data_IF_147898406127
#
_entry.id   IF_147898406127
#
_cell.length_a   1.000
_cell.length_b   1.000
_cell.length_c   1.000
_cell.angle_alpha   90.00
_cell.angle_beta   90.00
_cell.angle_gamma   90.00
#
_symmetry.space_group_name_H-M   'P 1'
#
loop_
_entity.id
_entity.type
_entity.pdbx_description
1 polymer ?
#
# COMPACT_ATOMS: atom_id res chain seq x y z
N UNK A 1 22.62 25.41 4.42
CA UNK A 1 21.33 25.49 5.05
C UNK A 1 20.56 24.71 4.17
N UNK A 2 19.99 23.33 4.33
CA UNK A 2 18.63 22.58 4.01
C UNK A 2 18.71 21.22 4.78
N UNK A 3 18.59 20.83 6.14
CA UNK A 3 18.38 19.53 6.54
C UNK A 3 17.82 19.38 7.67
N UNK A 4 16.29 19.60 7.31
CA UNK A 4 14.84 19.50 8.09
C UNK A 4 13.91 18.93 7.75
N UNK A 5 13.85 17.50 7.15
CA UNK A 5 12.53 16.54 7.20
C UNK A 5 12.71 14.90 7.72
N UNK A 6 13.19 14.86 8.41
CA UNK A 6 13.04 13.44 8.74
C UNK A 6 12.85 12.87 10.21
N UNK A 7 12.29 13.66 10.70
CA UNK A 7 11.91 13.41 12.09
C UNK A 7 10.33 13.24 12.61
N UNK A 8 9.42 13.63 11.47
CA UNK A 8 7.91 13.94 12.25
C UNK A 8 7.04 12.32 11.86
N UNK A 9 7.66 11.54 11.58
CA UNK A 9 7.18 10.03 11.35
C UNK A 9 7.35 9.21 12.63
N UNK A 10 8.04 8.68 13.12
CA UNK A 10 8.66 8.17 13.86
C UNK A 10 7.81 8.54 15.46
N UNK A 11 8.02 10.13 15.76
CA UNK A 11 7.21 10.42 16.51
C UNK A 11 5.94 10.23 16.38
N UNK A 12 4.65 10.02 15.79
CA UNK A 12 3.53 9.65 15.04
C UNK A 12 3.55 8.35 15.62
N UNK A 13 3.91 7.31 15.64
CA UNK A 13 4.55 5.91 16.46
C UNK A 13 4.58 5.80 17.41
N UNK A 14 5.47 6.33 18.00
CA UNK A 14 6.03 6.24 19.49
C UNK A 14 5.05 7.47 20.14
N UNK A 15 4.01 8.15 19.78
CA UNK A 15 3.07 8.50 20.27
C UNK A 15 1.88 8.04 20.65
N UNK A 16 1.55 7.28 19.95
CA UNK A 16 0.41 5.97 19.80
C UNK A 16 1.03 4.96 20.38
N UNK A 17 1.45 5.06 20.86
CA UNK A 17 2.25 3.64 21.63
C UNK A 17 2.33 3.82 23.22
N UNK A 18 2.33 5.74 23.19
CA UNK A 18 2.66 5.93 24.54
C UNK A 18 0.52 6.10 25.24
N UNK A 19 -0.28 6.93 23.72
CA UNK A 19 -1.30 7.09 24.13
C UNK A 19 -1.97 5.71 24.51
N UNK A 20 -1.70 4.86 24.01
CA UNK A 20 -2.36 3.50 23.65
C UNK A 20 -1.96 2.82 25.50
N UNK A 21 -0.62 2.45 26.01
CA UNK A 21 -0.08 2.59 27.07
C UNK A 21 -0.86 3.63 27.90
N UNK A 22 -1.28 4.61 28.20
CA UNK A 22 -1.76 5.11 29.01
C UNK A 22 -3.53 5.31 29.20
N UNK A 23 -3.77 4.82 28.27
CA UNK A 23 -5.03 3.94 27.88
C UNK A 23 -5.52 2.76 28.55
N UNK A 24 -4.71 2.16 28.60
CA UNK A 24 -4.36 0.67 29.21
C UNK A 24 -3.97 1.00 30.84
N UNK A 25 -3.33 1.56 30.87
CA UNK A 25 -3.12 2.26 32.87
C UNK A 25 -4.63 2.57 33.58
N UNK A 26 -5.29 3.48 32.43
CA UNK A 26 -6.75 3.80 32.98
C UNK A 26 -7.85 3.11 32.50
N UNK A 27 -7.76 1.90 31.76
CA UNK A 27 -8.77 0.94 31.98
C UNK A 27 -8.26 0.12 32.58
N UNK A 28 -7.11 -0.25 33.19
CA UNK A 28 -6.84 -1.48 34.22
C UNK A 28 -7.11 -1.01 35.54
N UNK A 29 -7.30 0.47 35.70
CA UNK A 29 -7.37 1.58 37.32
C UNK A 29 -8.84 1.04 37.72
N UNK A 30 -9.46 0.52 37.04
CA UNK A 30 -10.98 -0.18 37.97
C UNK A 30 -11.20 -1.67 37.30
N UNK A 31 -10.28 -2.36 37.87
CA UNK A 31 -10.72 -4.29 37.84
C UNK A 31 -9.39 -4.65 39.07
N UNK A 32 -10.54 -4.39 40.48
CA UNK A 32 -9.53 -5.35 41.08
C UNK A 32 -10.24 -6.88 41.13
N UNK A 33 -9.34 -7.80 40.91
CA UNK A 33 -9.19 -9.17 40.54
C UNK A 33 -8.35 -9.53 41.99
N UNK A 34 -9.22 -9.68 43.07
CA UNK A 34 -8.50 -10.89 43.87
C UNK A 34 -8.12 -11.84 42.98
N UNK A 35 -6.68 -11.94 43.30
CA UNK A 35 -6.63 -13.67 42.78
C UNK A 35 -6.63 -14.86 43.81
N UNK A 36 -8.08 -15.23 44.38
CA UNK A 36 -7.68 -16.31 44.74
C UNK A 36 -7.99 -17.57 43.56
N UNK A 37 -6.89 -18.42 43.60
CA UNK A 37 -7.08 -19.84 43.58
C UNK A 37 -8.47 -20.62 43.21
N UNK A 38 -8.54 -21.35 42.48
CA UNK A 38 -9.66 -22.52 42.78
C UNK A 38 -9.94 -22.82 40.95
N UNK A 39 -9.55 -23.63 40.13
CA UNK A 39 -10.10 -24.84 39.23
C UNK A 39 -11.45 -25.07 38.96
N UNK A 40 -11.77 -25.29 37.09
CA UNK A 40 -12.75 -25.87 37.06
C UNK A 40 -13.93 -25.20 36.22
N UNK A 41 -14.28 -25.17 34.70
CA UNK A 41 -15.61 -25.14 33.92
C UNK A 41 -16.07 -23.62 33.63
N UNK A 42 -15.79 -23.43 32.22
CA UNK A 42 -17.07 -23.42 31.04
C UNK A 42 -16.96 -22.26 31.37
N UNK A 43 -16.67 -21.39 30.72
CA UNK A 43 -16.86 -19.64 29.84
C UNK A 43 -16.32 -19.67 29.00
N UNK A 44 -17.27 -20.26 27.81
CA UNK A 44 -16.95 -19.09 26.36
C UNK A 44 -16.02 -18.33 26.15
N UNK A 45 -15.03 -18.37 25.63
CA UNK A 45 -14.05 -17.67 25.36
C UNK A 45 -14.57 -16.39 24.73
N UNK A 46 -15.23 -15.41 24.79
CA UNK A 46 -15.40 -14.19 24.14
C UNK A 46 -14.02 -13.82 23.56
N UNK A 47 -14.28 -13.74 22.32
CA UNK A 47 -12.84 -13.45 21.38
C UNK A 47 -11.95 -12.37 21.91
N UNK A 48 -10.61 -12.43 21.62
CA UNK A 48 -10.37 -11.57 21.90
C UNK A 48 -10.11 -10.39 20.76
N UNK A 49 -10.79 -8.99 21.55
CA UNK A 49 -11.23 -7.59 20.50
C UNK A 49 -9.85 -7.63 19.31
N UNK A 50 -9.66 -7.37 18.54
CA UNK A 50 -8.34 -7.30 17.72
C UNK A 50 -7.67 -6.16 17.69
N UNK A 51 -8.52 -5.10 18.81
CA UNK A 51 -7.71 -3.88 19.01
C UNK A 51 -6.61 -2.89 17.70
N UNK A 52 -5.36 -3.20 18.50
CA UNK A 52 -4.50 -2.24 17.94
C UNK A 52 -4.48 -3.17 16.42
N UNK A 53 -4.47 -4.21 15.69
CA UNK A 53 -4.40 -4.74 15.02
C UNK A 53 -5.70 -4.63 13.96
N UNK A 54 -6.47 -3.65 14.47
CA UNK A 54 -7.79 -3.50 13.75
C UNK A 54 -7.01 -2.30 12.57
N UNK A 55 -5.96 -1.62 12.93
CA UNK A 55 -5.38 -1.02 12.10
C UNK A 55 -4.67 -1.60 10.58
N UNK A 56 -3.84 -2.33 10.81
CA UNK A 56 -3.35 -3.55 10.40
C UNK A 56 -4.63 -4.21 9.33
N UNK A 57 -5.51 -5.04 9.76
CA UNK A 57 -6.69 -5.25 9.03
C UNK A 57 -7.06 -4.34 8.24
N UNK A 58 -7.52 -2.82 8.45
CA UNK A 58 -8.21 -1.66 7.75
C UNK A 58 -7.12 -1.69 6.67
N UNK A 59 -5.73 -1.51 6.70
CA UNK A 59 -4.84 -1.55 5.19
C UNK A 59 -4.55 -2.97 4.29
N UNK A 60 -5.45 -4.18 4.97
CA UNK A 60 -5.69 -4.91 4.39
C UNK A 60 -7.05 -5.08 3.31
N UNK A 61 -8.01 -4.34 4.17
CA UNK A 61 -9.01 -3.91 3.78
C UNK A 61 -8.59 -3.33 2.57
N UNK A 62 -8.18 -2.33 2.48
CA UNK A 62 -8.22 -0.94 1.46
C UNK A 62 -7.23 -1.99 0.40
N UNK A 63 -6.19 -2.61 0.43
CA UNK A 63 -5.55 -3.30 -0.61
C UNK A 63 -6.31 -4.25 -1.19
N UNK A 64 -7.31 -5.16 -0.33
CA UNK A 64 -8.17 -5.73 -1.37
C UNK A 64 -9.72 -5.11 -1.79
N UNK A 65 -9.38 -3.85 -1.45
CA UNK A 65 -10.48 -3.30 -2.42
C UNK A 65 -10.16 -2.46 -3.39
N UNK A 66 -8.66 -1.80 -3.46
CA UNK A 66 -8.09 -1.65 -4.55
C UNK A 66 -7.88 -2.78 -5.89
N UNK A 67 -7.37 -4.07 -4.90
CA UNK A 67 -7.21 -4.83 -5.85
C UNK A 67 -8.50 -4.98 -6.76
N UNK A 68 -9.55 -4.90 -6.31
CA UNK A 68 -11.12 -5.58 -6.65
C UNK A 68 -11.28 -4.42 -7.93
N UNK A 69 -11.18 -3.00 -7.71
CA UNK A 69 -11.40 -1.87 -8.10
C UNK A 69 -10.07 -2.18 -9.48
N UNK A 70 -9.12 -2.50 -9.30
CA UNK A 70 -8.69 -2.44 -10.37
C UNK A 70 -8.68 -3.86 -11.52
N UNK A 71 -9.76 -4.44 -10.97
CA UNK A 71 -10.43 -5.28 -11.73
C UNK A 71 -11.98 -5.62 -12.26
N UNK A 72 -12.31 -4.25 -11.74
CA UNK A 72 -13.50 -3.67 -12.31
C UNK A 72 -13.39 -3.75 -14.31
N UNK A 73 -14.77 -3.87 -14.76
CA UNK A 73 -14.87 -3.69 -15.90
C UNK A 73 -14.84 -2.33 -16.64
N UNK A 74 -14.22 -1.15 -16.33
CA UNK A 74 -14.21 0.46 -16.44
C UNK A 74 -12.79 0.39 -16.40
N UNK A 75 -11.80 -0.85 -15.54
CA UNK A 75 -10.56 -0.81 -15.44
C UNK A 75 -10.00 -1.72 -16.02
N UNK A 76 -10.49 -3.14 -16.69
CA UNK A 76 -10.43 -3.83 -17.44
C UNK A 76 -10.00 -3.13 -19.06
N UNK A 77 -11.26 -2.52 -19.17
CA UNK A 77 -11.43 -1.84 -20.45
C UNK A 77 -10.07 -1.12 -20.85
N UNK A 78 -10.30 -0.01 -20.35
CA UNK A 78 -8.84 1.01 -20.00
C UNK A 78 -7.54 0.26 -20.45
N UNK A 79 -7.55 -0.87 -19.01
CA UNK A 79 -6.06 -1.76 -19.43
C UNK A 79 -6.04 -2.73 -20.92
N UNK A 80 -7.19 -2.76 -21.17
CA UNK A 80 -7.22 -3.89 -22.80
C UNK A 80 -7.22 -2.75 -24.03
N UNK A 81 -7.44 -1.36 -23.53
CA UNK A 81 -7.98 -0.52 -24.81
C UNK A 81 -7.23 0.74 -25.54
N UNK A 82 -6.69 0.97 -23.75
CA UNK A 82 -6.11 2.48 -23.79
C UNK A 82 -3.93 1.77 -23.97
N UNK A 83 -4.29 1.12 -22.44
CA UNK A 83 -2.82 0.85 -22.08
C UNK A 83 -1.73 -0.27 -23.03
N UNK A 84 -2.28 -1.01 -22.98
CA UNK A 84 -2.21 -2.05 -23.85
C UNK A 84 -1.83 -2.18 -25.13
N UNK A 85 -2.24 -1.39 -25.97
CA UNK A 85 -1.89 -0.72 -27.47
C UNK A 85 -1.50 0.44 -27.48
N UNK A 86 -0.95 0.78 -26.50
CA UNK A 86 -0.15 2.36 -26.11
C UNK A 86 0.97 2.26 -26.79
N UNK A 87 1.67 2.95 -27.61
CA UNK A 87 2.95 2.93 -28.40
C UNK A 87 4.26 2.51 -27.33
N UNK A 88 4.22 3.07 -26.40
CA UNK A 88 5.22 2.59 -25.08
C UNK A 88 5.22 1.25 -24.87
N UNK A 89 3.95 0.86 -24.87
CA UNK A 89 3.85 -0.54 -24.14
C UNK A 89 4.34 -1.97 -25.64
N UNK A 90 3.75 -1.18 -26.52
CA UNK A 90 4.12 -2.00 -28.23
C UNK A 90 5.20 -2.00 -28.18
N UNK A 91 6.14 -1.07 -28.34
CA UNK A 91 7.61 -1.27 -28.39
C UNK A 91 8.42 -1.61 -27.35
N UNK A 92 8.24 -1.04 -25.96
CA UNK A 92 8.71 -1.76 -24.97
C UNK A 92 8.94 -2.98 -24.57
N UNK A 93 7.58 -3.20 -24.10
CA UNK A 93 7.36 -4.89 -23.82
C UNK A 93 7.08 -5.71 -24.95
N UNK A 94 5.96 -5.67 -25.72
CA UNK A 94 5.44 -6.64 -26.48
C UNK A 94 4.78 -6.21 -27.70
N UNK A 95 4.47 -6.53 -29.13
CA UNK A 95 3.28 -6.49 -29.80
C UNK A 95 2.44 -7.73 -29.46
N UNK A 96 2.50 -9.03 -29.11
CA UNK A 96 1.26 -9.66 -28.74
C UNK A 96 0.53 -9.52 -27.42
N UNK A 97 -0.70 -9.07 -28.03
CA UNK A 97 -1.55 -8.92 -26.86
C UNK A 97 -1.86 -10.23 -26.15
N UNK A 98 -1.50 -10.91 -26.42
CA UNK A 98 -1.31 -12.37 -25.38
C UNK A 98 -0.16 -12.55 -24.70
N UNK A 99 0.71 -12.37 -24.80
CA UNK A 99 1.38 -12.03 -23.96
C UNK A 99 1.72 -10.89 -22.63
N UNK A 100 0.52 -9.95 -23.72
CA UNK A 100 1.04 -8.32 -23.06
C UNK A 100 -0.05 -9.05 -21.80
N UNK A 101 -0.98 -9.42 -21.77
CA UNK A 101 -2.10 -10.41 -21.23
C UNK A 101 -1.48 -10.67 -19.66
N UNK A 102 -0.91 -12.05 -20.46
CA UNK A 102 -0.05 -13.12 -19.54
C UNK A 102 0.74 -12.04 -18.71
N UNK A 103 1.40 -10.91 -19.29
CA UNK A 103 2.40 -10.36 -17.92
C UNK A 103 1.51 -9.47 -17.37
N UNK A 104 -0.09 -8.58 -17.69
CA UNK A 104 -0.77 -7.99 -16.01
C UNK A 104 -1.60 -9.09 -16.01
N UNK A 105 -1.84 -10.42 -16.17
CA UNK A 105 -2.28 -11.35 -15.16
C UNK A 105 -1.47 -11.87 -13.95
N UNK A 106 0.16 -11.82 -14.46
CA UNK A 106 1.34 -11.85 -12.98
C UNK A 106 1.60 -10.86 -12.18
N UNK A 107 1.17 -10.27 -12.72
CA UNK A 107 1.46 -8.53 -12.09
C UNK A 107 0.33 -8.44 -11.07
N UNK A 108 -0.63 -8.96 -11.43
CA UNK A 108 -2.21 -8.63 -11.21
C UNK A 108 -2.11 -10.20 -9.80
N UNK A 109 -1.64 -11.03 -10.11
CA UNK A 109 -1.59 -12.48 -9.37
C UNK A 109 -0.45 -11.91 -7.84
N UNK A 110 0.57 -11.24 -8.02
CA UNK A 110 1.80 -10.76 -7.39
C UNK A 110 1.12 -9.83 -5.89
N UNK A 111 0.10 -9.09 -6.94
CA UNK A 111 -1.01 -8.19 -6.08
C UNK A 111 -1.57 -8.83 -5.16
N UNK A 112 -2.51 -9.82 -5.67
CA UNK A 112 -3.70 -10.65 -4.59
C UNK A 112 -2.59 -11.80 -4.01
N UNK A 113 -1.27 -12.01 -4.04
CA UNK A 113 -0.70 -13.07 -3.41
C UNK A 113 0.08 -11.94 -1.58
N UNK A 114 0.16 -10.55 -2.17
CA UNK A 114 0.40 -9.85 -0.79
C UNK A 114 -0.77 -9.96 -0.02
N UNK A 115 -1.86 -9.86 -0.78
CA UNK A 115 -3.32 -9.44 0.28
C UNK A 115 -3.49 -11.46 0.56
N UNK A 116 -3.69 -11.87 0.76
CA UNK A 116 -3.42 -13.56 0.87
C UNK A 116 -2.72 -13.78 1.65
N UNK A 117 -0.92 -13.70 1.83
CA UNK A 117 0.15 -13.80 2.91
C UNK A 117 -0.52 -13.20 4.16
N UNK A 118 -1.13 -11.94 4.07
CA UNK A 118 -1.73 -11.01 5.30
C UNK A 118 -2.86 -11.86 5.31
N UNK A 119 -3.87 -12.46 5.06
CA UNK A 119 -4.65 -13.01 5.60
C UNK A 119 -4.69 -14.32 5.94
N UNK A 120 -3.55 -15.45 5.47
CA UNK A 120 -3.31 -16.36 6.37
C UNK A 120 -2.87 -15.95 7.31
N UNK A 121 -1.59 -15.16 7.48
CA UNK A 121 -1.68 -14.69 8.49
C UNK A 121 -2.21 -14.38 9.82
N UNK A 122 -3.46 -13.99 9.84
CA UNK A 122 -4.35 -13.60 10.59
C UNK A 122 -5.23 -14.48 10.77
N UNK A 123 -5.53 -15.55 9.99
CA UNK A 123 -5.78 -16.83 10.04
C UNK A 123 -5.03 -17.63 11.19
N UNK A 124 -3.78 -17.42 11.03
CA UNK A 124 -2.94 -18.40 11.70
C UNK A 124 -2.73 -17.77 13.29
N UNK A 125 -3.27 -16.93 13.40
CA UNK A 125 -3.26 -15.84 14.93
C UNK A 125 -4.64 -15.91 15.48
N UNK A 126 -6.04 -16.48 14.78
CA UNK A 126 -7.33 -16.61 15.24
C UNK A 126 -7.16 -17.89 16.38
N UNK A 127 -8.12 -17.91 17.86
CA UNK A 127 -8.13 -19.10 18.27
C UNK A 127 -8.76 -20.26 17.93
N UNK A 128 -9.54 -19.88 16.95
CA UNK A 128 -10.16 -21.65 15.79
C UNK A 128 -9.31 -22.16 15.39
N UNK A 129 -8.94 -23.44 15.57
CA UNK A 129 -7.75 -23.88 14.41
C UNK A 129 -8.07 -24.36 13.05
N UNK A 130 -9.77 -23.76 12.73
CA UNK A 130 -10.06 -24.15 11.29
C UNK A 130 -9.70 -22.83 10.45
N UNK A 131 -9.35 -21.47 11.01
CA UNK A 131 -8.44 -20.32 10.21
C UNK A 131 -7.30 -20.60 10.05
N UNK A 132 -6.72 -21.97 10.86
CA UNK A 132 -5.14 -22.03 10.27
C UNK A 132 -5.26 -22.93 9.11
N UNK A 133 -4.01 -22.62 8.45
CA UNK A 133 -3.69 -23.27 7.19
C UNK A 133 -4.38 -22.89 6.04
N UNK A 134 -4.67 -21.81 6.23
CA UNK A 134 -5.53 -21.25 4.65
C UNK A 134 -4.71 -21.27 3.66
N UNK A 135 -3.85 -21.62 3.74
CA UNK A 135 -3.30 -21.47 2.48
C UNK A 135 -2.85 -22.79 1.91
N UNK A 136 -3.23 -23.92 2.65
CA UNK A 136 -3.35 -25.07 1.56
C UNK A 136 -5.04 -25.06 1.20
N UNK A 137 -5.85 -24.24 1.77
CA UNK A 137 -7.47 -23.86 1.26
C UNK A 137 -7.67 -23.49 0.07
N UNK A 138 -6.56 -22.46 -0.30
CA UNK A 138 -6.42 -21.34 -1.34
C UNK A 138 -5.70 -21.95 -2.11
N UNK A 139 -4.81 -22.75 -2.36
CA UNK A 139 -4.02 -23.44 -3.27
C UNK A 139 -5.31 -24.75 -3.98
N UNK A 140 -5.92 -25.27 -3.46
CA UNK A 140 -7.36 -25.22 -3.33
C UNK A 140 -8.61 -25.21 -4.25
N UNK A 141 -8.64 -23.70 -4.29
CA UNK A 141 -9.77 -22.81 -5.61
C UNK A 141 -8.90 -22.86 -6.95
N UNK A 142 -7.80 -23.31 -7.07
CA UNK A 142 -7.72 -23.62 -8.48
C UNK A 142 -8.12 -25.03 -9.15
N UNK A 143 -8.36 -26.08 -7.93
CA UNK A 143 -8.73 -27.32 -8.74
C UNK A 143 -10.53 -27.35 -8.51
N UNK A 144 -10.79 -27.33 -9.70
CA UNK A 144 -12.77 -27.45 -9.67
C UNK A 144 -13.37 -27.90 -8.44
N UNK A 145 -13.94 -26.81 -7.64
CA UNK A 145 -14.23 -27.02 -6.08
C UNK A 145 -15.72 -26.53 -6.26
N UNK A 146 -16.62 -27.38 -6.33
CA UNK A 146 -17.60 -26.59 -6.58
C UNK A 146 -18.50 -25.70 -5.12
N UNK A 147 -17.81 -26.04 -3.98
CA UNK A 147 -18.25 -25.63 -3.20
C UNK A 147 -17.59 -24.19 -2.63
N UNK A 148 -17.11 -23.32 -3.27
CA UNK A 148 -16.47 -22.29 -3.61
C UNK A 148 -17.83 -21.33 -4.91
N UNK A 149 -18.73 -21.85 -5.08
CA UNK A 149 -19.62 -20.89 -5.82
C UNK A 149 -20.31 -20.24 -4.34
N UNK A 150 -19.73 -19.09 -3.58
CA UNK A 150 -20.34 -18.03 -2.76
C UNK A 150 -21.22 -17.09 -4.06
N UNK A 151 -22.06 -16.61 -3.29
CA UNK A 151 -22.68 -15.36 -4.26
C UNK A 151 -21.83 -14.51 -4.60
N UNK A 152 -21.33 -13.93 -5.55
CA UNK A 152 -20.54 -12.71 -5.92
C UNK A 152 -21.45 -11.24 -5.03
N UNK A 153 -22.43 -11.20 -4.80
CA UNK A 153 -23.49 -10.14 -4.09
C UNK A 153 -23.09 -10.24 -2.53
N UNK A 154 -23.03 -11.86 -1.92
CA UNK A 154 -22.10 -11.41 -0.64
C UNK A 154 -20.66 -11.63 -0.22
N UNK A 155 -20.27 -11.41 -1.38
CA UNK A 155 -18.71 -10.89 -1.17
C UNK A 155 -18.53 -9.74 -1.21
N UNK A 156 -19.09 -9.22 -2.16
CA UNK A 156 -19.33 -8.11 -2.52
C UNK A 156 -19.79 -6.88 -1.61
N UNK A 157 -20.68 -7.25 -0.54
CA UNK A 157 -21.88 -7.05 0.73
C UNK A 157 -20.86 -6.76 1.53
N UNK A 158 -20.11 -8.09 1.66
CA UNK A 158 -18.97 -8.49 2.88
C UNK A 158 -17.67 -7.14 2.61
N UNK A 159 -17.16 -7.11 1.49
CA UNK A 159 -16.15 -5.92 1.49
C UNK A 159 -16.45 -4.32 1.44
N UNK A 160 -17.62 -4.19 0.81
CA UNK A 160 -18.20 -2.65 1.07
C UNK A 160 -18.67 -2.66 2.57
N UNK A 161 -18.92 -4.01 3.98
CA UNK A 161 -18.94 -3.28 5.01
C UNK A 161 -17.56 -3.40 5.55
N UNK A 162 -16.84 -4.07 5.45
CA UNK A 162 -15.33 -4.07 5.82
C UNK A 162 -14.78 -2.59 5.42
N UNK A 163 -14.95 -2.12 4.34
CA UNK A 163 -14.76 -0.28 3.88
C UNK A 163 -14.91 0.48 4.47
N UNK A 164 -16.39 0.34 4.83
CA UNK A 164 -16.81 1.06 5.91
C UNK A 164 -16.37 0.87 7.18
N UNK A 165 -16.06 -0.16 7.56
CA UNK A 165 -15.35 -0.12 9.20
C UNK A 165 -13.86 0.28 8.82
N UNK A 166 -13.36 0.02 8.13
CA UNK A 166 -11.84 0.75 7.46
C UNK A 166 -12.16 1.78 7.58
N UNK A 167 -12.97 2.47 6.78
CA UNK A 167 -13.22 4.30 7.20
C UNK A 167 -13.33 4.62 8.94
N UNK A 168 -13.91 3.97 9.51
CA UNK A 168 -14.67 4.52 10.83
C UNK A 168 -13.06 4.31 11.46
N UNK A 169 -12.28 3.39 11.15
CA UNK A 169 -10.63 3.06 11.49
C UNK A 169 -10.17 3.93 11.53
N UNK A 170 -10.06 4.66 10.16
CA UNK A 170 -9.52 5.93 9.44
C UNK A 170 -10.01 7.23 10.77
N UNK A 171 -11.44 7.32 11.02
CA UNK A 171 -11.39 8.40 11.77
C UNK A 171 -11.16 8.29 13.13
N UNK A 172 -11.06 6.89 13.48
CA UNK A 172 -10.30 6.43 15.08
C UNK A 172 -8.64 7.06 14.97
N UNK A 173 -8.29 6.51 14.11
CA UNK A 173 -6.93 6.76 13.93
C UNK A 173 -6.44 8.30 14.06
N UNK A 174 -7.16 9.44 13.17
CA UNK A 174 -7.18 10.80 13.40
C UNK A 174 -7.82 11.62 14.72
N UNK A 175 -9.04 10.40 15.22
CA UNK A 175 -9.25 10.90 16.99
C UNK A 175 -8.09 10.57 17.90
N UNK A 176 -7.37 9.67 17.62
CA UNK A 176 -6.24 9.17 18.49
C UNK A 176 -5.36 10.21 18.33
N UNK A 177 -5.02 10.09 17.23
CA UNK A 177 -3.56 11.69 16.85
C UNK A 177 -4.00 13.05 17.37
N UNK A 178 -5.26 13.67 17.71
CA UNK A 178 -6.14 14.41 18.09
C UNK A 178 -5.98 14.57 19.63
N UNK A 179 -6.30 13.20 20.43
CA UNK A 179 -6.50 13.00 22.06
C UNK A 179 -5.00 13.16 22.35
N UNK A 180 -3.99 12.60 21.29
CA UNK A 180 -2.63 12.50 21.85
C UNK A 180 -2.10 14.11 22.01
N UNK A 181 -2.44 15.23 20.74
CA UNK A 181 -2.51 16.57 20.91
C UNK A 181 -2.84 17.25 21.74
N UNK A 182 -4.18 17.08 22.39
CA UNK A 182 -5.22 17.97 23.51
C UNK A 182 -4.47 17.20 25.00
N UNK A 183 -3.94 16.31 25.31
CA UNK A 183 -3.55 15.80 26.34
C UNK A 183 -2.22 16.43 26.48
N UNK A 184 -1.37 16.41 25.71
CA UNK A 184 -0.15 16.97 25.51
C UNK A 184 -0.48 19.04 25.62
N UNK A 185 -1.37 19.50 25.41
CA UNK A 185 -1.35 20.42 25.42
C UNK A 185 -2.22 20.55 26.97
N UNK A 186 -2.88 20.41 27.17
CA UNK A 186 -3.21 20.45 28.90
C UNK A 186 -2.03 19.84 29.54
N UNK A 187 -1.40 19.35 29.58
CA UNK A 187 -0.20 19.08 30.15
C UNK A 187 1.04 19.95 30.23
N UNK A 188 0.88 20.66 29.07
CA UNK A 188 2.11 21.77 29.29
C UNK A 188 1.47 23.35 29.52
N UNK A 189 -0.01 23.60 29.99
CA UNK A 189 -0.69 24.26 29.95
C UNK A 189 -0.62 24.00 31.92
N UNK A 190 -0.15 23.09 32.56
CA UNK A 190 -0.44 22.31 33.57
C UNK A 190 1.43 23.22 34.19
N UNK A 191 1.94 22.35 33.19
CA UNK A 191 3.95 22.41 33.33
C UNK A 191 3.81 24.60 33.63
N UNK A 192 3.19 24.83 32.60
CA UNK A 192 3.20 26.44 32.28
C UNK A 192 3.04 27.22 33.83
N UNK A 193 1.97 26.75 34.19
CA UNK A 193 1.37 27.29 35.62
C UNK A 193 1.62 27.40 36.48
N UNK A 194 2.70 26.08 36.72
CA UNK A 194 3.65 25.38 37.95
C UNK A 194 4.79 26.20 37.78
N UNK A 195 5.43 26.82 36.66
CA UNK A 195 6.66 27.03 36.09
C UNK A 195 6.47 28.73 36.95
N UNK A 196 5.74 29.36 36.40
CA UNK A 196 5.37 30.69 36.72
C UNK A 196 4.89 31.28 37.57
N UNK A 197 4.16 30.46 38.54
CA UNK A 197 3.38 30.70 39.81
C UNK A 197 1.59 31.61 39.80
N UNK A 198 1.73 31.39 38.06
CA UNK A 198 0.44 32.46 37.65
C UNK A 198 -0.37 31.87 38.58
N UNK A 199 -1.95 32.36 38.66
CA UNK A 199 -3.31 32.03 39.01
C UNK A 199 -3.54 31.13 37.73
N UNK A 200 -3.60 29.71 38.09
CA UNK A 200 -4.70 29.10 36.85
C UNK A 200 -5.99 29.84 36.48
N UNK A 201 -5.63 30.41 34.92
CA UNK A 201 -6.65 31.03 34.76
C UNK A 201 -7.69 30.34 33.85
N UNK A 202 -8.85 29.85 35.39
CA UNK A 202 -9.66 28.52 35.27
C UNK A 202 -10.16 28.43 34.45
N UNK A 203 -11.18 29.45 32.91
CA UNK A 203 -11.40 29.30 32.12
C UNK A 203 -10.97 28.61 30.92
N UNK A 204 -9.26 29.14 30.54
CA UNK A 204 -8.48 28.17 29.72
C UNK A 204 -8.35 27.02 30.09
N UNK A 205 -8.13 26.75 31.43
CA UNK A 205 -7.75 24.94 31.78
C UNK A 205 -9.40 24.08 31.56
N UNK A 206 -10.51 25.09 32.11
CA UNK A 206 -11.65 24.32 31.99
C UNK A 206 -11.94 24.09 30.22
N UNK A 207 -11.93 24.81 29.46
CA UNK A 207 -11.97 24.59 28.08
C UNK A 207 -11.19 23.17 27.78
N UNK A 208 -10.03 23.49 27.76
CA UNK A 208 -9.19 22.25 27.50
C UNK A 208 -9.74 21.39 28.76
N UNK A 209 -9.52 20.92 29.64
CA UNK A 209 -10.54 19.58 30.31
C UNK A 209 -12.05 19.30 29.61
N UNK A 210 -12.53 20.22 28.99
CA UNK A 210 -14.00 19.58 28.71
C UNK A 210 -13.56 19.49 27.13
N UNK A 211 -12.95 19.60 26.12
CA UNK A 211 -12.21 19.33 25.23
C UNK A 211 -11.79 18.22 25.40
N UNK A 212 -10.47 17.68 26.48
CA UNK A 212 -10.36 16.21 26.41
C UNK A 212 -11.02 15.34 27.11
N UNK A 213 -12.36 15.81 27.61
CA UNK A 213 -13.65 14.93 27.79
C UNK A 213 -14.17 14.39 26.37
N UNK A 214 -14.76 15.47 25.82
CA UNK A 214 -15.23 15.40 24.55
C UNK A 214 -14.32 14.53 23.37
N UNK A 215 -13.14 14.54 23.86
CA UNK A 215 -12.02 13.80 22.62
C UNK A 215 -12.47 12.10 23.01
N UNK A 216 -12.07 12.27 24.14
CA UNK A 216 -12.26 10.63 25.18
C UNK A 216 -13.50 10.52 24.83
N UNK A 217 -14.38 10.96 24.64
CA UNK A 217 -16.06 10.32 24.34
C UNK A 217 -16.13 9.80 23.13
N UNK A 218 -15.74 10.90 21.94
CA UNK A 218 -15.33 10.85 20.72
C UNK A 218 -14.71 9.10 20.39
N UNK A 219 -13.96 8.81 21.06
CA UNK A 219 -12.78 8.30 20.55
C UNK A 219 -13.22 6.59 21.24
N UNK A 220 -13.80 6.61 22.41
CA UNK A 220 -14.85 5.36 22.94
C UNK A 220 -16.05 5.19 22.25
N UNK A 221 -16.66 6.52 21.36
CA UNK A 221 -17.66 5.86 20.39
C UNK A 221 -16.72 5.20 19.07
N UNK A 222 -15.91 6.05 18.51
CA UNK A 222 -15.57 5.59 17.19
C UNK A 222 -14.66 4.05 17.74
N UNK A 223 -14.13 3.84 18.84
CA UNK A 223 -14.08 2.18 18.89
C UNK A 223 -14.93 1.17 18.69
N UNK A 224 -15.86 1.51 19.39
CA UNK A 224 -16.79 0.62 19.29
C UNK A 224 -17.61 0.33 17.97
N UNK A 225 -17.97 1.11 17.02
CA UNK A 225 -18.21 1.08 15.76
C UNK A 225 -17.09 0.57 14.87
N UNK A 226 -15.79 0.84 14.74
CA UNK A 226 -14.85 0.78 14.17
C UNK A 226 -14.34 -0.68 14.17
N UNK A 227 -13.30 -0.97 13.20
CA UNK A 227 -12.62 -2.28 13.38
C UNK A 227 -12.47 -2.81 15.08
N UNK A 228 -11.95 -1.97 15.28
CA UNK A 228 -11.47 -2.36 17.04
C UNK A 228 -11.96 -3.27 18.26
N UNK A 229 -13.21 -2.89 17.51
CA UNK A 229 -14.23 -3.71 18.75
C UNK A 229 -14.48 -5.30 17.64
N UNK A 230 -13.93 -5.21 16.63
CA UNK A 230 -14.11 -7.14 16.10
C UNK A 230 -13.38 -7.87 16.60
N UNK A 231 -13.94 -9.00 16.39
CA UNK A 231 -12.93 -10.40 16.57
C UNK A 231 -12.37 -10.62 15.32
N UNK A 232 -11.07 -11.34 15.61
CA UNK A 232 -10.52 -11.76 14.35
C UNK A 232 -11.06 -13.12 13.73
N UNK A 233 -12.36 -13.83 14.13
CA UNK A 233 -12.82 -14.88 13.74
C UNK A 233 -13.67 -14.25 12.40
N UNK A 234 -14.77 -13.11 13.05
CA UNK A 234 -15.77 -12.50 12.66
C UNK A 234 -15.29 -11.90 10.97
N UNK A 235 -13.84 -11.39 11.33
CA UNK A 235 -13.34 -11.17 9.76
C UNK A 235 -12.71 -12.04 9.25
N UNK A 236 -11.91 -13.00 9.75
CA UNK A 236 -11.59 -14.25 8.63
C UNK A 236 -12.57 -14.92 8.12
N UNK A 237 -14.09 -14.87 8.64
CA UNK A 237 -15.23 -15.47 7.96
C UNK A 237 -15.57 -14.72 6.62
N UNK A 238 -15.29 -13.47 6.94
CA UNK A 238 -15.30 -12.50 5.96
C UNK A 238 -14.26 -12.53 4.67
N UNK A 239 -13.02 -12.57 5.14
CA UNK A 239 -12.23 -12.73 4.12
C UNK A 239 -12.01 -13.96 3.29
N UNK A 240 -12.25 -15.32 4.16
CA UNK A 240 -12.20 -16.38 3.26
C UNK A 240 -13.12 -15.73 1.85
N UNK A 241 -14.18 -15.51 2.33
CA UNK A 241 -15.03 -15.71 1.06
C UNK A 241 -14.93 -14.62 0.10
N UNK A 242 -13.89 -12.92 0.60
CA UNK A 242 -13.58 -11.99 -0.49
C UNK A 242 -12.10 -12.80 -1.02
N UNK A 243 -11.00 -13.67 -0.57
CA UNK A 243 -10.57 -14.26 -1.27
C UNK A 243 -10.71 -15.09 -2.22
N UNK A 244 -12.07 -15.50 -1.93
CA UNK A 244 -12.59 -16.64 -3.27
C UNK A 244 -12.86 -16.02 -4.45
N UNK A 245 -13.62 -14.57 -3.94
CA UNK A 245 -13.98 -13.50 -5.00
C UNK A 245 -12.97 -13.01 -6.01
N UNK A 246 -12.06 -13.08 -5.43
CA UNK A 246 -11.54 -12.10 -5.39
C UNK A 246 -10.29 -13.64 -6.87
N UNK A 247 -10.37 -14.86 -6.27
CA UNK A 247 -9.98 -15.60 -7.53
C UNK A 247 -11.13 -15.74 -8.90
N UNK A 248 -12.13 -15.71 -8.54
CA UNK A 248 -13.04 -15.98 -9.34
C UNK A 248 -12.99 -14.30 -10.79
N UNK A 249 -12.67 -13.15 -10.19
CA UNK A 249 -12.57 -12.23 -10.64
C UNK A 249 -11.14 -12.04 -11.28
N UNK A 250 -10.14 -12.86 -10.70
CA UNK A 250 -8.91 -12.92 -11.62
C UNK A 250 -9.23 -13.70 -13.06
N UNK A 251 -9.99 -15.02 -12.74
CA UNK A 251 -9.94 -15.54 -13.63
C UNK A 251 -11.18 -15.23 -14.86
N UNK A 252 -12.37 -14.51 -14.61
CA UNK A 252 -13.17 -13.94 -15.35
C UNK A 252 -12.58 -12.79 -16.52
N UNK A 253 -11.15 -12.26 -15.68
CA UNK A 253 -10.37 -11.02 -16.14
C UNK A 253 -9.55 -11.03 -17.04
N UNK A 254 -8.69 -12.91 -17.01
CA UNK A 254 -7.39 -12.82 -17.60
C UNK A 254 -7.27 -14.09 -18.28
N UNK A 255 -8.65 -14.96 -18.01
CA UNK A 255 -8.88 -16.40 -18.69
C UNK A 255 -7.91 -17.23 -18.18
N UNK A 256 -7.53 -18.62 -18.66
CA UNK A 256 -6.22 -19.39 -18.71
C UNK A 256 -5.41 -18.06 -18.25
N UNK A 257 -4.80 -17.36 -18.04
CA UNK A 257 -3.27 -16.66 -18.11
C UNK A 257 -3.90 -16.70 -16.25
N UNK A 258 -5.46 -16.01 -15.91
CA UNK A 258 -5.29 -16.11 -14.09
C UNK A 258 -4.65 -17.64 -13.66
N UNK A 259 -5.21 -18.49 -14.43
CA UNK A 259 -4.92 -19.78 -14.00
C UNK A 259 -3.12 -20.30 -13.91
N UNK A 260 -2.37 -19.84 -12.85
CA UNK A 260 -1.25 -20.02 -12.76
C UNK A 260 -0.93 -20.58 -11.26
N UNK A 261 -0.54 -21.72 -10.84
CA UNK A 261 -0.84 -22.21 -9.34
C UNK A 261 0.15 -21.26 -8.73
N UNK A 262 -0.40 -21.42 -7.07
CA UNK A 262 -0.25 -20.21 -6.26
C UNK A 262 1.20 -20.43 -5.43
N UNK A 263 1.84 -21.53 -6.05
CA UNK A 263 3.14 -22.00 -5.70
C UNK A 263 3.93 -22.36 -6.99
N UNK A 264 4.23 -22.60 -7.78
CA UNK A 264 5.00 -22.58 -8.64
C UNK A 264 5.81 -21.57 -9.40
N UNK A 265 5.30 -19.73 -8.86
CA UNK A 265 6.38 -19.41 -9.47
C UNK A 265 7.44 -18.91 -8.41
N UNK A 266 7.71 -19.26 -7.50
CA UNK A 266 8.61 -19.64 -6.66
C UNK A 266 9.88 -20.54 -6.82
N UNK A 267 9.60 -21.63 -7.66
CA UNK A 267 10.34 -22.19 -7.85
C UNK A 267 10.72 -22.30 -9.72
N UNK A 268 10.22 -21.94 -10.43
CA UNK A 268 10.54 -21.53 -12.02
C UNK A 268 10.99 -20.97 -12.02
N UNK A 269 12.52 -20.74 -11.86
CA UNK A 269 13.29 -19.70 -12.92
C UNK A 269 13.59 -20.59 -14.54
N UNK A 270 12.34 -20.23 -14.88
CA UNK A 270 12.27 -21.02 -16.25
C UNK A 270 12.23 -19.46 -17.25
N UNK A 271 13.71 -18.94 -17.48
CA UNK A 271 14.01 -18.46 -18.80
C UNK A 271 13.36 -17.17 -19.19
N UNK A 272 12.12 -16.50 -18.42
CA UNK A 272 11.72 -15.17 -18.90
C UNK A 272 12.82 -14.49 -19.54
N UNK A 273 12.01 -13.37 -20.20
CA UNK A 273 13.06 -12.70 -21.12
C UNK A 273 13.54 -11.26 -20.42
N UNK A 274 14.83 -11.06 -20.35
CA UNK A 274 15.47 -10.81 -19.45
C UNK A 274 15.05 -9.55 -19.08
N UNK A 275 14.31 -8.95 -18.08
CA UNK A 275 13.95 -7.70 -17.50
C UNK A 275 14.56 -6.88 -16.96
N UNK A 276 13.95 -5.49 -16.64
CA UNK A 276 15.13 -4.55 -15.80
C UNK A 276 14.42 -4.20 -15.23
N UNK A 277 13.45 -5.19 -14.06
CA UNK A 277 12.88 -5.22 -13.15
C UNK A 277 13.40 -6.58 -12.43
N UNK A 278 13.52 -7.39 -12.73
CA UNK A 278 14.19 -8.75 -12.12
C UNK A 278 15.59 -8.23 -11.72
N UNK A 279 16.63 -7.23 -12.20
CA UNK A 279 18.18 -6.90 -12.13
C UNK A 279 18.04 -5.90 -11.50
N UNK A 280 16.84 -5.31 -10.77
CA UNK A 280 16.76 -4.09 -9.60
C UNK A 280 17.18 -2.97 -10.64
N UNK A 281 17.15 -3.07 -11.28
CA UNK A 281 18.15 -1.52 -12.80
C UNK A 281 16.52 -0.50 -13.01
N UNK A 282 15.70 -0.82 -12.44
CA UNK A 282 14.37 0.30 -12.80
C UNK A 282 14.35 1.49 -12.30
N UNK A 283 14.56 1.73 -11.16
CA UNK A 283 15.30 3.15 -10.45
C UNK A 283 16.31 3.74 -11.39
N UNK A 284 17.39 2.79 -11.57
CA UNK A 284 18.37 3.99 -12.42
C UNK A 284 17.96 4.17 -13.72
N UNK A 285 17.40 3.30 -14.53
CA UNK A 285 16.66 3.39 -15.32
C UNK A 285 15.81 5.14 -15.92
N UNK A 286 14.67 4.91 -14.51
CA UNK A 286 13.90 5.58 -14.66
C UNK A 286 14.65 7.35 -13.97
N UNK A 287 15.71 7.01 -13.54
CA UNK A 287 16.86 8.08 -12.74
C UNK A 287 17.58 8.83 -14.56
N UNK A 288 17.71 8.41 -15.09
CA UNK A 288 18.41 8.15 -16.56
C UNK A 288 17.33 9.05 -17.36
N UNK A 289 15.98 8.18 -17.58
CA UNK A 289 15.04 8.98 -18.57
C UNK A 289 14.46 10.12 -18.08
N UNK A 290 15.02 10.61 -16.49
CA UNK A 290 14.61 11.61 -15.96
C UNK A 290 15.39 12.97 -15.80
N UNK A 291 16.91 12.25 -16.19
CA UNK A 291 17.85 13.63 -16.46
C UNK A 291 17.39 13.92 -18.22
N UNK A 292 17.87 12.59 -18.90
CA UNK A 292 17.18 13.47 -20.42
C UNK A 292 16.02 14.35 -20.86
N UNK A 293 14.93 13.72 -20.15
CA UNK A 293 13.73 15.05 -20.08
C UNK A 293 14.61 16.35 -19.68
N UNK A 294 15.26 16.57 -18.24
CA UNK A 294 15.49 17.56 -18.13
C UNK A 294 16.39 18.25 -19.00
N UNK A 295 17.12 17.64 -19.51
CA UNK A 295 18.44 18.09 -20.70
C UNK A 295 17.55 18.53 -22.02
N UNK A 296 16.43 17.52 -22.44
CA UNK A 296 15.61 17.87 -23.57
C UNK A 296 14.75 19.30 -23.64
N UNK A 297 14.19 19.64 -22.41
CA UNK A 297 13.59 21.03 -22.30
C UNK A 297 14.25 21.65 -22.08
N UNK A 298 15.94 21.86 -21.68
CA UNK A 298 16.84 22.94 -21.50
C UNK A 298 17.93 22.91 -22.65
N UNK A 299 18.16 22.72 -23.50
CA UNK A 299 19.11 22.46 -24.01
C UNK A 299 20.02 23.72 -24.26
N UNK A 300 19.76 24.80 -23.71
CA UNK A 300 20.51 25.82 -23.74
C UNK A 300 21.49 26.27 -22.68
N UNK A 301 21.00 25.11 -21.59
CA UNK A 301 21.55 25.46 -20.30
C UNK A 301 22.38 24.83 -19.60
N UNK A 302 23.02 24.15 -20.49
CA UNK A 302 24.01 22.99 -20.20
C UNK A 302 25.44 22.84 -19.86
N UNK A 303 25.99 22.40 -18.31
CA UNK A 303 27.29 22.61 -18.10
C UNK A 303 27.66 21.07 -18.64
N UNK A 304 28.91 21.59 -18.89
CA UNK A 304 29.70 20.36 -19.81
C UNK A 304 30.05 18.76 -18.63
N UNK A 305 29.59 18.84 -17.17
CA UNK A 305 29.32 18.00 -16.49
C UNK A 305 28.29 17.49 -16.19
N UNK A 306 27.05 17.54 -17.03
CA UNK A 306 25.85 17.06 -17.19
C UNK A 306 25.62 15.70 -17.78
N UNK A 307 26.54 16.30 -19.34
CA UNK A 307 26.57 15.41 -20.12
C UNK A 307 27.18 13.86 -20.04
N UNK A 308 28.86 14.20 -19.12
CA UNK A 308 29.65 12.95 -18.40
C UNK A 308 28.76 12.08 -17.02
N UNK A 309 27.97 13.01 -16.50
CA UNK A 309 27.17 12.52 -15.53
C UNK A 309 26.09 11.29 -16.19
N UNK A 310 25.52 12.20 -16.87
CA UNK A 310 24.77 10.75 -18.00
C UNK A 310 25.09 10.08 -18.37
N UNK A 311 26.16 10.36 -19.15
CA UNK A 311 27.02 9.06 -19.77
C UNK A 311 27.44 7.86 -19.22
N UNK A 312 27.90 8.22 -17.42
CA UNK A 312 28.77 7.57 -16.78
C UNK A 312 27.76 6.30 -16.04
N UNK A 313 26.30 7.39 -15.74
CA UNK A 313 25.05 6.72 -15.38
C UNK A 313 24.42 5.61 -16.49
N UNK A 314 24.78 5.99 -17.65
CA UNK A 314 24.64 4.19 -18.37
C UNK A 314 25.23 3.08 -18.45
N UNK A 315 24.84 2.20 -18.32
CA UNK A 315 25.04 0.62 -18.62
C UNK A 315 26.44 0.46 -19.32
N UNK A 316 27.12 -0.41 -19.46
CA UNK A 316 28.32 -0.61 -20.25
C UNK A 316 27.78 -0.78 -21.52
N UNK A 317 26.86 -2.30 -21.92
CA UNK A 317 26.51 -2.96 -23.09
C UNK A 317 25.42 -1.13 -23.46
N UNK A 318 24.94 -0.06 -23.42
CA UNK A 318 24.62 1.13 -23.82
C UNK A 318 25.83 1.91 -24.42
N UNK A 319 26.64 2.08 -23.42
CA UNK A 319 27.72 3.11 -23.28
C UNK A 319 28.61 2.71 -24.89
N UNK A 320 28.63 1.13 -25.42
CA UNK A 320 29.83 0.59 -26.03
C UNK A 320 28.91 0.80 -27.19
N UNK A 321 27.16 0.03 -27.35
CA UNK A 321 26.02 0.69 -28.23
C UNK A 321 26.01 2.06 -28.70
N UNK A 322 26.27 2.81 -27.93
CA UNK A 322 26.15 4.47 -28.19
C UNK A 322 27.32 5.12 -28.88
N UNK A 323 28.70 4.44 -28.13
CA UNK A 323 29.94 4.76 -28.82
C UNK A 323 29.80 4.52 -30.45
N UNK A 324 29.54 2.87 -30.89
CA UNK A 324 29.47 2.43 -32.26
C UNK A 324 29.07 3.16 -33.11
N UNK A 325 26.96 3.68 -32.43
CA UNK A 325 26.30 4.17 -33.04
C UNK A 325 27.05 5.71 -33.71
N UNK A 326 28.01 6.27 -32.48
CA UNK A 326 27.99 7.78 -32.83
C UNK A 326 29.18 7.67 -33.55
N UNK A 327 30.35 6.74 -33.95
CA UNK A 327 31.52 6.50 -34.48
C UNK A 327 31.17 6.18 -36.01
N UNK A 328 29.85 5.67 -36.73
CA UNK A 328 29.12 5.63 -37.93
C UNK A 328 28.00 6.51 -38.42
N UNK A 329 27.76 7.57 -37.20
CA UNK A 329 27.42 9.13 -38.07
C UNK A 329 28.06 9.84 -39.08
N UNK A 330 27.58 9.91 -40.42
CA UNK A 330 28.57 10.64 -41.50
C UNK A 330 28.20 12.19 -41.34
N UNK A 331 29.04 13.07 -41.15
CA UNK A 331 29.20 14.53 -41.21
C UNK A 331 27.65 15.11 -42.14
N UNK A 332 27.26 13.95 -43.52
CA UNK A 332 26.24 14.53 -44.03
C UNK A 332 24.84 14.11 -43.45
N UNK A 333 24.86 12.88 -42.95
CA UNK A 333 23.56 12.95 -41.91
C UNK A 333 22.82 13.17 -40.66
N UNK A 334 23.74 14.59 -40.39
CA UNK A 334 22.98 15.66 -39.53
C UNK A 334 21.47 16.13 -39.47
N UNK A 335 20.74 15.48 -38.88
CA UNK A 335 19.39 15.61 -38.87
C UNK A 335 19.43 17.17 -38.10
N UNK A 336 18.40 17.82 -38.70
CA UNK A 336 18.28 19.70 -38.22
C UNK A 336 17.79 19.38 -36.99
N UNK A 337 18.14 20.02 -36.09
CA UNK A 337 18.04 19.96 -34.23
C UNK A 337 16.21 20.22 -33.94
N UNK A 338 15.81 20.90 -34.78
CA UNK A 338 14.45 20.97 -34.64
C UNK A 338 14.02 19.36 -34.82
N UNK A 339 14.35 18.90 -35.83
CA UNK A 339 13.67 17.49 -36.16
C UNK A 339 14.44 16.45 -35.03
N UNK A 340 15.46 16.77 -34.51
CA UNK A 340 16.09 15.79 -33.09
C UNK A 340 15.18 15.86 -32.24
N UNK A 341 15.14 17.48 -31.93
CA UNK A 341 14.17 17.90 -30.56
C UNK A 341 12.35 17.41 -30.96
N UNK A 342 12.07 17.29 -32.29
CA UNK A 342 10.68 16.31 -32.44
C UNK A 342 10.56 15.19 -32.39
N UNK A 343 11.64 14.09 -32.44
CA UNK A 343 11.65 12.88 -32.24
C UNK A 343 11.99 12.37 -31.06
N UNK A 344 12.84 13.15 -30.17
CA UNK A 344 13.14 13.03 -28.69
C UNK A 344 11.76 13.54 -27.75
N UNK A 345 10.93 14.63 -28.15
CA UNK A 345 10.19 14.95 -27.62
C UNK A 345 8.84 13.73 -27.46
N UNK A 346 8.39 13.50 -28.66
CA UNK A 346 7.78 12.36 -29.48
C UNK A 346 7.90 10.92 -28.21
N UNK A 347 9.13 10.38 -28.19
CA UNK A 347 9.36 9.13 -27.48
C UNK A 347 9.12 9.90 -25.71
N UNK A 348 9.27 11.01 -25.40
CA UNK A 348 9.54 11.46 -23.90
C UNK A 348 8.39 11.32 -22.95
N UNK A 349 7.57 11.81 -24.23
CA UNK A 349 6.19 12.10 -23.75
C UNK A 349 5.52 10.75 -23.13
N UNK A 350 6.25 9.49 -23.45
CA UNK A 350 4.90 8.52 -23.32
C UNK A 350 6.56 7.43 -21.77
N UNK A 351 7.71 8.16 -22.23
CA UNK A 351 8.42 7.08 -21.33
C UNK A 351 8.76 8.26 -19.90
N UNK A 352 8.40 9.61 -19.95
CA UNK A 352 8.62 10.65 -18.80
C UNK A 352 7.61 9.78 -17.61
N UNK A 353 6.25 9.54 -18.04
CA UNK A 353 5.20 9.32 -17.36
C UNK A 353 5.86 8.16 -16.56
N UNK A 354 6.34 6.91 -17.57
CA UNK A 354 6.77 5.59 -16.66
C UNK A 354 7.73 5.58 -15.63
N UNK A 355 8.76 6.80 -15.73
CA UNK A 355 10.06 7.12 -15.10
C UNK A 355 9.27 7.64 -13.87
N UNK A 356 8.70 8.47 -14.19
CA UNK A 356 8.38 9.61 -12.76
C UNK A 356 7.50 8.52 -12.13
N UNK A 357 6.41 7.65 -12.49
CA UNK A 357 5.60 6.41 -11.61
C UNK A 357 6.89 5.61 -10.96
N UNK A 358 8.10 5.27 -11.89
CA UNK A 358 8.91 4.41 -11.27
C UNK A 358 9.58 4.83 -9.91
N UNK A 359 9.97 5.85 -9.82
CA UNK A 359 10.45 6.60 -9.30
C UNK A 359 9.79 6.75 -7.91
N UNK A 360 8.23 7.22 -7.74
CA UNK A 360 7.21 7.44 -7.07
C UNK A 360 7.13 5.91 -6.10
N UNK A 361 7.27 4.83 -6.81
CA UNK A 361 6.67 3.59 -6.63
C UNK A 361 7.92 3.18 -5.53
N UNK A 362 8.94 3.74 -5.83
CA UNK A 362 10.39 3.02 -4.96
C UNK A 362 10.27 4.35 -3.70
N UNK A 363 9.87 5.43 -4.02
CA UNK A 363 9.80 6.59 -2.47
C UNK A 363 8.89 5.87 -2.28
N UNK A 364 7.46 5.46 -2.61
CA UNK A 364 6.69 4.82 -1.27
C UNK A 364 6.78 3.68 -0.83
N UNK A 365 7.62 2.97 -0.88
CA UNK A 365 8.10 1.62 -0.69
C UNK A 365 8.02 1.67 0.48
N UNK A 366 7.55 1.72 1.87
CA UNK A 366 7.60 1.37 3.53
C UNK A 366 6.94 2.44 4.45
N UNK A 367 5.95 3.21 3.98
CA UNK A 367 5.23 4.41 4.62
C UNK A 367 4.16 3.59 5.20
N UNK A 368 4.48 3.02 6.63
CA UNK A 368 2.97 2.55 7.34
C UNK A 368 2.20 3.57 7.76
N UNK A 369 0.85 3.65 7.07
CA UNK A 369 -0.26 4.99 7.37
C UNK A 369 -0.34 5.54 5.70
N UNK A 370 0.12 5.25 4.41
CA UNK A 370 -0.46 5.49 3.25
C UNK A 370 -2.30 5.39 2.90
N UNK A 371 -2.50 4.23 3.34
CA UNK A 371 -4.23 4.14 3.82
C UNK A 371 -5.13 5.25 4.56
N UNK A 372 -4.34 5.68 5.77
CA UNK A 372 -4.61 7.15 6.35
C UNK A 372 -4.83 8.45 5.76
N UNK A 373 -4.33 8.49 4.30
CA UNK A 373 -4.42 9.34 3.47
C UNK A 373 -5.31 9.46 1.77
N UNK A 374 -5.92 7.61 2.04
CA UNK A 374 -6.78 7.25 0.87
C UNK A 374 -7.64 7.88 1.65
N UNK A 375 -8.79 8.95 0.58
CA UNK A 375 -10.07 8.93 0.70
C UNK A 375 -10.24 7.52 -0.43
N UNK A 376 -11.87 6.80 0.66
CA UNK A 376 -12.19 6.04 0.46
C UNK A 376 -13.40 6.29 -0.20
#
# INVERSE_FOLDING_TARGET
NNQKSSSSGRVGILSIKRAIKVLDTLERGNWNFNVSKGLITGAASRGCEISILAFEVANTIVKGTNFLQSLSEKQLQLLKEEILTSEGVQNLVSTDTKELLTIAAADKREDLEVFLREVIRFGNQCKDPRWHNLGQCFSKLDSDNPRCKLSREEAESSMQQLSSLAQQTLELYHALNALDRFERDYHSKLQEAESYSLPLRGEDLMNLESELKHQKKLVKSLKKRSLWSMTMEEIMAKFVNIVAYMHQRMMEAFGDNGMMSFIEECTKNIGGPQRLGKAGLALNYANIVKRIDMIASHPAALPPHVRSTLYHALPTVVKTALQSRLQSIDAKDQLPVCRVKAEMNKTLQWIVPLATNTIKAHEGFGWVGDWAKTRF
#
